data_IF_327346864324
#
_entry.id   IF_327346864324
#
_cell.length_a   1.000
_cell.length_b   1.000
_cell.length_c   1.000
_cell.angle_alpha   90.00
_cell.angle_beta   90.00
_cell.angle_gamma   90.00
#
_symmetry.space_group_name_H-M   'P 1'
#
loop_
_entity.id
_entity.type
_entity.pdbx_description
1 polymer ?
#
# COMPACT_ATOMS: atom_id res chain seq x y z
N UNK A 1 10.89 -4.27 4.02
CA UNK A 1 10.74 -2.83 3.47
C UNK A 1 9.34 -2.75 3.09
N UNK A 2 8.45 -1.79 3.52
CA UNK A 2 7.06 -1.51 2.52
C UNK A 2 7.77 -0.91 1.41
N UNK A 3 6.83 -1.40 0.56
CA UNK A 3 7.00 -0.28 -1.06
C UNK A 3 5.92 0.04 -1.39
N UNK A 4 5.36 1.19 -1.87
CA UNK A 4 4.01 2.22 -2.20
C UNK A 4 4.20 2.67 -3.51
N UNK A 5 3.16 2.01 -4.45
CA UNK A 5 3.10 2.19 -5.68
C UNK A 5 2.38 3.46 -5.71
N UNK A 6 2.82 4.31 -6.44
CA UNK A 6 1.93 5.82 -6.68
C UNK A 6 1.75 5.78 -7.82
N UNK A 7 0.56 6.58 -8.58
CA UNK A 7 0.32 7.22 -9.63
C UNK A 7 1.37 8.35 -9.75
N UNK A 8 2.10 8.66 -10.58
CA UNK A 8 3.11 9.97 -10.97
C UNK A 8 2.42 11.42 -11.29
N UNK A 9 0.83 10.58 -11.75
CA UNK A 9 0.46 12.08 -12.29
C UNK A 9 -0.66 12.34 -10.99
N UNK A 10 -1.22 11.58 -10.44
CA UNK A 10 -2.19 12.68 -9.01
C UNK A 10 -2.17 11.71 -8.15
N UNK A 11 -0.83 10.72 -7.76
CA UNK A 11 -0.05 10.61 -6.34
C UNK A 11 -1.21 9.12 -6.14
N UNK A 12 -2.38 8.91 -6.38
CA UNK A 12 -2.93 8.28 -5.85
C UNK A 12 -2.22 6.59 -5.81
N UNK A 13 -2.56 6.13 -4.54
CA UNK A 13 -2.31 4.77 -4.24
C UNK A 13 -2.60 3.64 -4.86
N UNK A 14 -1.58 2.89 -5.45
CA UNK A 14 -2.24 1.90 -6.74
C UNK A 14 -1.81 0.52 -5.59
N UNK A 15 -0.90 0.47 -5.32
CA UNK A 15 -0.69 -0.64 -4.55
C UNK A 15 0.35 -0.87 -3.11
N UNK A 16 0.17 -1.23 -2.00
CA UNK A 16 0.95 -1.29 -0.85
C UNK A 16 1.56 -2.43 -0.70
N UNK A 17 2.98 -2.98 -0.38
CA UNK A 17 3.13 -4.39 -0.41
C UNK A 17 4.10 -3.98 0.71
N UNK A 18 3.45 -4.48 1.97
CA UNK A 18 4.27 -4.21 3.61
C UNK A 18 5.13 -5.72 4.00
N UNK A 19 4.69 -6.88 3.63
CA UNK A 19 5.79 -7.51 3.74
C UNK A 19 5.30 -9.34 3.13
N UNK A 20 6.48 -9.81 2.89
CA UNK A 20 6.17 -11.59 2.39
C UNK A 20 5.85 -12.08 3.43
N UNK A 21 4.51 -13.20 2.98
CA UNK A 21 3.80 -13.99 3.20
C UNK A 21 2.78 -13.53 4.03
N UNK A 22 1.80 -12.77 3.47
CA UNK A 22 0.44 -12.17 3.60
C UNK A 22 -0.45 -12.66 2.81
N UNK A 23 -0.37 -12.28 1.29
CA UNK A 23 -0.96 -12.77 0.22
C UNK A 23 -0.18 -13.02 -0.88
N UNK A 24 1.15 -12.86 -1.51
CA UNK A 24 1.69 -12.89 -2.65
C UNK A 24 2.80 -13.83 -2.13
N UNK A 25 3.46 -14.22 -3.81
CA UNK A 25 4.89 -15.25 -3.69
C UNK A 25 5.41 -14.36 -4.16
N UNK A 26 5.55 -13.08 -4.41
CA UNK A 26 6.78 -11.93 -4.12
C UNK A 26 6.25 -10.49 -3.98
N UNK A 27 7.34 -9.27 -4.18
CA UNK A 27 6.49 -8.20 -4.57
C UNK A 27 6.40 -7.73 -6.11
N UNK A 28 4.74 -7.18 -6.72
CA UNK A 28 4.87 -7.34 -8.18
C UNK A 28 5.50 -6.34 -8.55
N UNK A 29 6.26 -6.54 -9.71
CA UNK A 29 6.29 -5.72 -10.88
C UNK A 29 5.32 -4.47 -10.92
N UNK A 30 5.88 -3.35 -11.63
CA UNK A 30 5.37 -2.07 -12.28
C UNK A 30 4.55 -2.35 -13.32
N UNK A 31 5.08 -3.29 -13.67
CA UNK A 31 3.99 -3.83 -15.29
C UNK A 31 3.28 -4.76 -15.29
N UNK A 32 3.10 -5.53 -13.81
CA UNK A 32 2.02 -6.15 -13.30
C UNK A 32 0.92 -5.28 -13.08
N UNK A 33 1.49 -4.82 -11.95
CA UNK A 33 0.52 -4.21 -11.48
C UNK A 33 -0.24 -3.33 -12.57
N UNK A 34 0.53 -2.15 -13.07
CA UNK A 34 -0.03 -1.47 -14.65
C UNK A 34 -1.08 -2.39 -15.26
N UNK A 35 -0.73 -3.43 -15.28
CA UNK A 35 -1.88 -4.98 -15.80
C UNK A 35 -3.04 -4.89 -14.96
N UNK A 36 -3.00 -5.07 -13.84
CA UNK A 36 -4.47 -4.85 -13.05
C UNK A 36 -5.16 -3.71 -13.00
N UNK A 37 -4.83 -3.11 -13.34
CA UNK A 37 -6.03 -1.68 -13.50
C UNK A 37 -5.85 -1.28 -15.51
N UNK A 38 -5.70 -2.42 -16.58
CA UNK A 38 -5.71 -2.27 -17.86
C UNK A 38 -4.92 -1.58 -18.10
N UNK A 39 -4.02 -0.85 -17.62
CA UNK A 39 -3.02 0.03 -17.94
C UNK A 39 -3.12 1.82 -17.61
N UNK A 40 -4.42 1.96 -17.12
CA UNK A 40 -4.71 3.46 -16.58
C UNK A 40 -5.09 3.50 -15.18
N UNK A 41 -4.69 4.84 -14.92
CA UNK A 41 -4.88 4.75 -13.38
C UNK A 41 -6.34 4.92 -13.05
N UNK A 42 -7.09 4.57 -11.93
CA UNK A 42 -7.95 4.32 -11.94
C UNK A 42 -8.89 6.24 -11.00
N UNK A 43 -7.85 6.62 -10.98
CA UNK A 43 -8.44 8.01 -10.43
C UNK A 43 -8.21 9.36 -11.16
N UNK A 44 -7.55 9.56 -12.02
CA UNK A 44 -7.18 10.04 -13.16
C UNK A 44 -6.91 10.31 -14.44
N UNK A 45 -7.61 8.60 -15.10
CA UNK A 45 -7.14 8.47 -16.32
C UNK A 45 -5.93 8.52 -16.94
N UNK A 46 -4.63 8.94 -15.90
CA UNK A 46 -3.36 8.63 -17.14
C UNK A 46 -2.79 7.24 -17.36
N UNK A 47 -2.45 7.17 -18.20
CA UNK A 47 -1.90 5.83 -18.35
C UNK A 47 -0.43 5.69 -17.96
N UNK A 48 -0.65 4.64 -16.78
CA UNK A 48 0.52 3.79 -16.37
C UNK A 48 1.08 3.31 -16.74
N UNK A 49 3.03 4.16 -16.49
CA UNK A 49 3.43 3.22 -17.73
C UNK A 49 4.96 2.54 -16.47
N UNK A 50 6.23 2.34 -17.19
CA UNK A 50 6.93 2.00 -16.81
C UNK A 50 7.88 3.03 -15.86
N UNK A 51 8.19 3.04 -14.29
CA UNK A 51 8.66 4.40 -13.86
C UNK A 51 9.98 4.31 -14.20
N UNK A 52 10.71 5.69 -14.31
CA UNK A 52 11.90 6.06 -14.51
C UNK A 52 12.90 6.04 -13.41
N UNK A 53 14.07 6.04 -13.20
CA UNK A 53 14.93 6.34 -11.77
C UNK A 53 14.14 7.67 -11.02
N UNK A 54 14.23 8.12 -11.19
CA UNK A 54 13.69 9.65 -10.96
C UNK A 54 12.21 9.55 -10.20
N UNK A 55 11.95 8.27 -10.35
CA UNK A 55 9.77 7.88 -9.89
C UNK A 55 10.22 7.22 -8.41
N UNK A 56 11.71 6.85 -8.23
CA UNK A 56 11.55 5.73 -7.08
C UNK A 56 12.41 6.77 -6.13
N UNK A 57 11.28 6.85 -4.71
CA UNK A 57 11.67 7.23 -3.66
C UNK A 57 12.27 6.10 -2.64
N UNK A 58 13.53 6.47 -1.77
CA UNK A 58 13.94 5.75 -0.89
C UNK A 58 13.93 6.62 0.27
N UNK A 59 13.17 5.91 1.47
CA UNK A 59 13.08 6.35 2.72
C UNK A 59 13.37 5.92 4.02
N UNK A 60 14.60 6.29 5.08
CA UNK A 60 14.70 5.78 5.97
C UNK A 60 13.05 4.93 6.76
N UNK A 61 13.20 4.89 8.24
CA UNK A 61 12.08 4.33 8.95
C UNK A 61 10.72 3.77 8.47
N UNK A 62 10.91 3.02 7.62
CA UNK A 62 10.21 1.93 7.00
C UNK A 62 8.61 1.83 7.10
N UNK A 63 8.66 1.89 8.53
CA UNK A 63 6.56 1.23 8.54
C UNK A 63 6.32 2.91 9.16
N UNK A 64 7.27 3.73 10.01
CA UNK A 64 6.92 4.77 10.25
C UNK A 64 6.56 5.86 9.42
N UNK A 65 7.69 5.72 8.07
CA UNK A 65 7.02 6.60 7.23
C UNK A 65 6.21 6.09 6.19
N UNK A 66 5.83 4.39 6.68
CA UNK A 66 4.33 3.85 5.54
C UNK A 66 3.12 4.40 6.16
N UNK A 67 3.07 4.98 7.33
CA UNK A 67 1.99 5.53 8.55
C UNK A 67 1.91 6.46 7.75
N UNK A 68 2.61 7.20 7.95
CA UNK A 68 2.46 8.81 7.21
C UNK A 68 2.28 8.90 5.62
N UNK A 69 2.96 8.15 5.00
CA UNK A 69 2.42 8.16 3.84
C UNK A 69 0.86 8.19 3.49
N UNK A 70 0.36 6.57 4.11
CA UNK A 70 -0.64 6.64 4.10
C UNK A 70 -2.23 7.42 4.63
N UNK A 71 -1.62 8.21 5.87
CA UNK A 71 -2.13 9.16 6.36
C UNK A 71 -3.05 10.02 5.64
N UNK A 72 -1.52 10.95 4.95
CA UNK A 72 -1.26 11.73 3.99
C UNK A 72 -2.29 11.51 2.73
N UNK A 73 -2.51 10.42 2.47
CA UNK A 73 -2.78 9.84 0.98
C UNK A 73 -4.47 9.46 1.74
N UNK A 74 -4.97 9.37 2.65
CA UNK A 74 -6.15 9.17 2.77
C UNK A 74 -7.24 11.01 3.39
N UNK A 75 -5.93 11.85 4.25
CA UNK A 75 -6.43 12.96 3.94
C UNK A 75 -6.93 13.95 2.19
N UNK A 76 -5.68 13.63 1.56
CA UNK A 76 -6.07 14.29 0.28
C UNK A 76 -6.79 13.83 -0.84
N UNK A 77 -6.98 12.45 -0.85
CA UNK A 77 -7.84 11.64 -1.68
C UNK A 77 -9.34 11.78 -1.93
N UNK A 78 -9.94 12.08 -0.81
CA UNK A 78 -11.15 11.93 -0.44
C UNK A 78 -12.04 10.52 -1.18
N UNK A 79 -11.54 9.87 -0.90
CA UNK A 79 -12.49 8.14 -1.54
C UNK A 79 -12.89 8.04 -0.74
N UNK A 80 -14.01 6.91 -0.41
CA UNK A 80 -14.04 5.46 -0.05
C UNK A 80 -13.08 4.63 -0.32
N UNK A 81 -12.12 4.85 1.04
CA UNK A 81 -10.76 4.21 0.87
C UNK A 81 -10.78 2.95 2.03
N UNK A 82 -12.00 2.16 1.67
CA UNK A 82 -12.20 1.00 2.92
C UNK A 82 -11.12 -0.47 2.24
N UNK A 83 -10.50 -0.06 1.18
CA UNK A 83 -9.31 -1.20 0.91
C UNK A 83 -7.85 -0.86 1.66
N UNK A 84 -8.07 0.64 1.80
CA UNK A 84 -6.34 0.69 2.76
C UNK A 84 -6.97 1.36 4.31
N UNK A 85 -8.07 1.24 4.68
CA UNK A 85 -8.57 0.98 5.83
C UNK A 85 -8.55 -0.28 6.51
N UNK A 86 -8.53 -1.43 5.94
CA UNK A 86 -8.23 -2.55 6.24
C UNK A 86 -6.65 -3.30 6.26
N UNK A 87 -5.80 -2.56 5.69
CA UNK A 87 -4.27 -2.35 5.37
C UNK A 87 -3.69 -1.85 6.94
N UNK A 88 -4.17 -0.50 6.81
CA UNK A 88 -4.02 0.61 7.93
C UNK A 88 -4.53 -0.07 9.49
N UNK A 89 -5.74 -1.38 9.45
CA UNK A 89 -5.84 -1.94 10.97
C UNK A 89 -5.19 -2.92 10.87
N UNK A 90 -4.20 -3.75 10.06
CA UNK A 90 -3.59 -4.93 10.43
C UNK A 90 -2.18 -3.92 10.68
N UNK A 91 -1.80 -2.46 10.01
CA UNK A 91 -0.64 -2.41 10.39
C UNK A 91 -0.52 -1.86 11.86
N UNK A 92 -2.15 -1.42 12.56
CA UNK A 92 -2.06 0.04 14.13
C UNK A 92 -2.10 -1.41 15.25
N UNK A 93 -1.83 -2.73 14.81
CA UNK A 93 -1.85 -3.34 16.36
C UNK A 93 -0.49 -3.44 16.69
N UNK A 94 -0.29 -2.71 17.76
CA UNK A 94 1.00 -3.44 18.76
C UNK A 94 0.89 -5.05 19.01
N UNK A 95 1.85 -5.54 18.75
CA UNK A 95 2.04 -6.62 19.34
C UNK A 95 2.30 -7.06 20.71
N UNK A 96 0.94 -7.04 21.47
CA UNK A 96 1.02 -7.50 22.57
C UNK A 96 -0.63 -7.19 23.20
N UNK A 97 -1.59 -7.60 23.34
CA UNK A 97 -1.59 -9.51 23.91
C UNK A 97 -2.20 -10.55 23.38
N UNK A 98 -2.24 -11.42 23.08
CA UNK A 98 -2.39 -12.95 22.99
C UNK A 98 -2.11 -13.42 24.40
N UNK A 99 -2.62 -13.47 25.24
CA UNK A 99 -2.79 -14.30 26.21
C UNK A 99 -3.54 -15.35 26.09
N UNK A 100 -2.85 -16.52 25.79
CA UNK A 100 -4.11 -17.88 25.93
C UNK A 100 -5.10 -17.61 27.08
N UNK A 101 -6.30 -18.29 26.68
CA UNK A 101 -7.06 -18.58 27.69
C UNK A 101 -8.30 -19.19 27.04
N UNK A 102 -8.81 -20.22 27.04
CA UNK A 102 -9.37 -20.64 26.76
C UNK A 102 -11.25 -21.11 25.85
N UNK A 103 -10.63 -21.66 24.94
CA UNK A 103 -12.31 -22.95 24.16
C UNK A 103 -11.88 -24.09 25.41
N UNK A 104 -12.99 -24.05 26.56
CA UNK A 104 -13.92 -25.37 26.30
C UNK A 104 -15.53 -25.13 27.40
N UNK A 105 -16.11 -25.06 26.01
CA UNK A 105 -17.85 -25.44 26.69
C UNK A 105 -18.24 -27.01 25.44
#
# INVERSE_FOLDING_TARGET
MPIVYRCRNCGFILHVFVKVGQNSYGVPTPSELASWYGGICPMCGHPLGRPGLDDIVVKPNGMEELKYVLEEARLRMKISFRSIEKILSQISVPRSTVSETEAVA
#
